data_IF_954351158293
#
_entry.id   IF_954351158293
#
_cell.length_a   1.000
_cell.length_b   1.000
_cell.length_c   1.000
_cell.angle_alpha   90.00
_cell.angle_beta   90.00
_cell.angle_gamma   90.00
#
_symmetry.space_group_name_H-M   'P 1'
#
loop_
_entity.id
_entity.type
_entity.pdbx_description
1 polymer ?
#
# COMPACT_ATOMS: atom_id res chain seq x y z
N UNK A 1 -2.68 1.92 -10.64
CA UNK A 1 -1.69 1.82 -9.39
C UNK A 1 -2.60 1.19 -8.35
N UNK A 2 -2.08 -0.05 -7.30
CA UNK A 2 -2.36 -0.43 -6.42
C UNK A 2 -2.38 0.54 -5.40
N UNK A 3 -3.23 0.41 -4.46
CA UNK A 3 -3.09 0.63 -2.57
C UNK A 3 -2.98 -0.29 -1.74
N UNK A 4 -2.42 -0.63 -1.05
CA UNK A 4 -1.85 -2.03 -0.17
C UNK A 4 -2.49 -1.77 1.30
N UNK A 5 -4.16 -1.50 1.63
CA UNK A 5 -4.14 -1.26 2.82
C UNK A 5 -4.32 -2.24 3.68
N UNK A 6 -4.39 -1.52 4.79
CA UNK A 6 -4.79 -2.79 6.29
C UNK A 6 -6.08 -2.53 6.73
N UNK A 7 -7.12 -2.63 6.70
CA UNK A 7 -8.27 -2.33 7.21
C UNK A 7 -9.33 -3.24 8.25
N UNK A 8 -10.10 -2.99 8.99
CA UNK A 8 -10.80 -3.94 10.21
C UNK A 8 -12.12 -3.66 9.85
N UNK A 9 -12.78 -4.82 9.28
CA UNK A 9 -14.46 -4.85 9.35
C UNK A 9 -15.18 -4.05 10.08
N UNK A 10 -15.79 -3.31 9.86
CA UNK A 10 -16.69 -2.26 10.69
C UNK A 10 -17.39 -3.66 12.34
N UNK A 11 -17.37 -4.70 11.93
CA UNK A 11 -18.22 -5.78 12.69
C UNK A 11 -17.46 -6.57 12.63
N UNK A 12 -16.07 -6.53 13.26
CA UNK A 12 -14.84 -7.82 13.12
C UNK A 12 -15.78 -8.65 14.49
N UNK A 13 -15.55 -9.93 14.55
CA UNK A 13 -16.10 -11.07 15.53
C UNK A 13 -15.07 -10.31 16.70
N UNK A 14 -13.89 -9.91 16.68
CA UNK A 14 -12.64 -9.57 17.43
C UNK A 14 -11.99 -8.42 16.96
N UNK A 15 -13.19 -7.31 17.62
CA UNK A 15 -12.40 -6.11 16.65
C UNK A 15 -11.43 -6.00 17.66
N UNK A 16 -10.63 -6.20 19.01
CA UNK A 16 -9.31 -6.11 19.63
C UNK A 16 -8.21 -6.30 19.03
N UNK A 17 -8.49 -7.49 18.64
CA UNK A 17 -7.46 -8.47 18.26
C UNK A 17 -7.09 -7.84 16.99
N UNK A 18 -8.09 -7.73 16.19
CA UNK A 18 -7.44 -7.09 14.79
C UNK A 18 -7.42 -5.45 15.09
N UNK A 19 -6.75 -4.64 15.75
CA UNK A 19 -6.65 -3.50 16.28
C UNK A 19 -5.37 -4.03 16.30
N UNK A 20 -4.94 -4.87 17.41
CA UNK A 20 -3.22 -5.29 18.33
C UNK A 20 -2.89 -5.67 16.63
N UNK A 21 -3.32 -6.69 15.98
CA UNK A 21 -2.58 -6.84 14.66
C UNK A 21 -2.23 -5.81 13.44
N UNK A 22 -2.61 -4.94 13.54
CA UNK A 22 -2.64 -3.65 12.85
C UNK A 22 -2.00 -2.89 13.16
N UNK A 23 -1.73 -2.96 14.61
CA UNK A 23 -0.71 -2.00 15.19
C UNK A 23 0.55 -2.63 14.94
N UNK A 24 0.45 -4.23 15.33
CA UNK A 24 1.62 -4.67 15.02
C UNK A 24 2.32 -4.94 13.44
N UNK A 25 1.62 -5.24 12.20
CA UNK A 25 1.38 -4.94 11.27
C UNK A 25 2.24 -3.54 10.60
N UNK A 26 2.03 -2.49 11.39
CA UNK A 26 2.15 -0.99 11.37
C UNK A 26 3.74 -1.17 12.32
N UNK A 27 3.83 -1.78 13.10
CA UNK A 27 5.14 -1.24 13.79
C UNK A 27 6.70 -1.32 13.06
N UNK A 28 7.46 -0.99 14.04
CA UNK A 28 9.49 -1.47 13.29
C UNK A 28 9.24 -3.02 12.91
N UNK A 29 8.98 -4.04 13.89
CA UNK A 29 8.93 -5.15 13.93
C UNK A 29 8.09 -5.85 12.50
N UNK A 30 7.23 -5.65 12.25
CA UNK A 30 6.46 -5.91 11.49
C UNK A 30 6.53 -5.60 10.00
N UNK A 31 6.67 -4.09 9.97
CA UNK A 31 7.53 -3.39 8.69
C UNK A 31 8.73 -4.48 8.68
N UNK A 32 9.74 -4.84 9.39
CA UNK A 32 11.12 -5.23 8.80
C UNK A 32 10.54 -6.45 8.31
N UNK A 33 9.20 -7.29 9.57
CA UNK A 33 9.49 -8.53 8.64
C UNK A 33 8.52 -8.92 6.97
N UNK A 34 7.77 -7.70 6.80
CA UNK A 34 7.17 -7.51 5.41
C UNK A 34 8.40 -6.85 4.54
N UNK A 35 9.67 -6.24 4.78
CA UNK A 35 10.67 -6.20 4.09
C UNK A 35 11.38 -7.45 3.66
N UNK A 36 11.23 -8.85 4.59
CA UNK A 36 11.55 -9.94 4.39
C UNK A 36 10.40 -11.03 3.30
N UNK A 37 9.35 -10.38 3.29
CA UNK A 37 8.57 -10.64 2.55
C UNK A 37 8.46 -9.92 0.79
N UNK A 38 9.89 -9.07 0.75
CA UNK A 38 9.65 -8.21 -0.63
C UNK A 38 8.86 -7.28 -0.76
N UNK A 39 7.97 -6.92 0.36
CA UNK A 39 7.28 -5.32 0.33
C UNK A 39 8.19 -4.34 0.80
N UNK A 40 8.01 -2.98 0.33
CA UNK A 40 7.89 -1.62 0.37
C UNK A 40 7.37 -1.21 2.25
N UNK A 41 8.17 -1.10 2.94
CA UNK A 41 8.07 -0.52 4.20
C UNK A 41 7.26 0.99 3.81
N UNK A 42 6.46 1.07 4.96
CA UNK A 42 5.73 2.51 4.83
C UNK A 42 6.38 3.60 5.89
N UNK A 43 6.87 3.10 6.86
CA UNK A 43 7.75 3.81 7.78
C UNK A 43 9.07 3.96 7.38
N UNK A 44 9.16 5.89 7.72
CA UNK A 44 10.72 5.90 7.45
C UNK A 44 11.66 5.46 8.40
N UNK A 45 11.79 5.05 8.99
CA UNK A 45 12.94 4.17 9.96
C UNK A 45 12.87 2.91 9.38
N UNK A 46 12.48 2.21 8.68
CA UNK A 46 12.60 1.13 8.02
C UNK A 46 12.99 1.08 6.25
N UNK A 47 14.48 0.86 6.31
CA UNK A 47 15.10 0.67 5.08
C UNK A 47 14.06 -0.71 4.10
N UNK A 48 13.77 -0.23 2.54
CA UNK A 48 13.44 -1.37 2.17
C UNK A 48 14.52 -2.27 1.57
N UNK A 49 14.72 -3.51 1.37
CA UNK A 49 15.46 -4.13 0.83
C UNK A 49 15.87 -4.70 -0.88
N UNK A 50 16.33 -4.19 -1.93
CA UNK A 50 17.39 -3.40 -1.76
C UNK A 50 17.30 -1.34 -1.11
N UNK A 51 18.00 -1.13 -0.40
CA UNK A 51 17.82 0.17 -0.16
C UNK A 51 17.95 1.60 -1.26
N UNK A 52 18.22 1.04 -2.13
CA UNK A 52 17.85 1.59 -3.62
C UNK A 52 16.39 2.22 -3.92
N UNK A 53 15.63 1.15 -3.74
CA UNK A 53 13.97 1.45 -4.04
C UNK A 53 13.76 2.80 -3.23
N UNK A 54 14.15 3.47 -2.58
CA UNK A 54 14.07 4.96 -1.97
C UNK A 54 15.17 5.80 -1.96
N UNK A 55 16.14 5.81 -2.74
CA UNK A 55 17.25 6.73 -3.25
C UNK A 55 17.51 6.61 -4.94
N UNK A 56 17.70 7.86 -4.99
CA UNK A 56 17.84 8.18 -6.09
C UNK A 56 16.88 8.91 -7.45
N UNK A 57 15.58 8.98 -6.75
CA UNK A 57 14.39 9.66 -7.06
C UNK A 57 13.46 10.20 -6.63
N UNK A 58 12.44 11.32 -7.40
CA UNK A 58 11.83 11.63 -6.41
C UNK A 58 10.38 11.11 -5.94
N UNK A 59 10.04 10.77 -4.88
CA UNK A 59 8.94 9.96 -4.60
C UNK A 59 7.62 10.59 -5.04
N UNK A 60 6.49 10.19 -5.57
CA UNK A 60 5.48 10.59 -5.69
C UNK A 60 4.60 9.54 -4.64
N UNK A 61 3.39 10.87 -3.60
CA UNK A 61 2.92 9.45 -2.74
C UNK A 61 1.71 9.58 -3.43
N UNK A 62 0.68 8.73 -3.78
CA UNK A 62 -0.70 8.25 -4.40
C UNK A 62 -1.63 8.85 -3.29
N UNK A 63 -2.42 9.43 -3.10
CA UNK A 63 -3.61 9.94 -2.11
C UNK A 63 -4.24 9.34 -2.53
N UNK A 64 -5.32 8.49 -1.75
CA UNK A 64 -6.41 7.71 -1.95
C UNK A 64 -7.72 8.62 -2.55
N UNK A 65 -7.36 9.56 -2.18
CA UNK A 65 -8.29 10.84 -2.75
C UNK A 65 -8.66 11.17 -3.94
N UNK A 66 -7.30 11.16 -4.54
CA UNK A 66 -7.06 11.50 -6.48
C UNK A 66 -7.55 10.31 -6.93
N UNK A 67 -8.37 9.21 -6.90
CA UNK A 67 -8.70 8.11 -7.26
C UNK A 67 -9.81 8.74 -7.58
N UNK A 68 -10.20 9.84 -8.18
CA UNK A 68 -11.72 10.27 -8.63
C UNK A 68 -12.90 9.46 -9.55
N UNK A 69 -11.70 9.51 -11.15
CA UNK A 69 -11.81 9.08 -11.96
C UNK A 69 -11.60 7.89 -12.76
N UNK A 70 -11.63 7.02 -11.60
CA UNK A 70 -10.81 5.44 -12.15
C UNK A 70 -11.50 4.90 -13.08
N UNK A 71 -12.84 4.61 -13.23
CA UNK A 71 -13.41 3.99 -14.21
C UNK A 71 -13.51 5.13 -15.30
N UNK A 72 -13.37 6.25 -15.67
CA UNK A 72 -13.09 6.71 -16.84
C UNK A 72 -11.45 6.55 -17.19
N UNK A 73 -10.71 6.49 -16.13
CA UNK A 73 -9.32 6.21 -16.72
C UNK A 73 -9.33 4.94 -17.54
N UNK A 74 -9.81 3.98 -16.36
CA UNK A 74 -9.87 2.54 -16.95
C UNK A 74 -10.16 2.28 -18.60
N UNK A 75 -11.75 3.53 -19.10
CA UNK A 75 -12.10 3.13 -20.37
C UNK A 75 -10.98 3.68 -21.06
N UNK A 76 -10.67 4.75 -21.11
CA UNK A 76 -9.92 5.20 -21.86
C UNK A 76 -8.60 4.49 -22.27
N UNK A 77 -8.07 4.12 -21.11
CA UNK A 77 -6.66 2.88 -21.20
C UNK A 77 -6.98 1.66 -22.37
N UNK A 78 -8.36 1.25 -22.07
CA UNK A 78 -9.27 0.41 -22.72
C UNK A 78 -9.13 0.80 -24.33
N UNK A 79 -9.45 1.93 -24.45
CA UNK A 79 -9.59 2.05 -26.07
C UNK A 79 -8.75 2.76 -26.78
N UNK A 80 -7.61 3.44 -25.63
CA UNK A 80 -6.17 3.49 -26.33
C UNK A 80 -4.81 2.02 -26.86
N UNK A 81 -5.43 1.49 -26.34
CA UNK A 81 -4.62 -0.12 -26.48
C UNK A 81 -5.67 -1.02 -27.13
N UNK A 82 -6.86 -0.57 -27.97
CA UNK A 82 -7.97 -1.57 -28.22
C UNK A 82 -8.12 -3.19 -27.69
N UNK A 83 -8.27 -3.20 -26.24
CA UNK A 83 -8.64 -4.29 -25.40
C UNK A 83 -9.60 -4.97 -25.20
N UNK A 84 -10.27 -3.58 -25.75
CA UNK A 84 -12.11 -4.21 -25.57
C UNK A 84 -13.12 -3.83 -26.75
#
# INVERSE_FOLDING_TARGET
MQVNPVMLAAKAPHPNAGKLFIDFVLSKEGQKMLVGFRRIPVREDVDPDPPRLFRGYKRIIEHPEEYKNVSETVKLYQEIFSLR
#
